data_IF_345848816865
#
_entry.id   IF_345848816865
#
_cell.length_a   1.000
_cell.length_b   1.000
_cell.length_c   1.000
_cell.angle_alpha   90.00
_cell.angle_beta   90.00
_cell.angle_gamma   90.00
#
_symmetry.space_group_name_H-M   'P 1'
#
loop_
_entity.id
_entity.type
_entity.pdbx_description
1 polymer ?
#
# COMPACT_ATOMS: atom_id res chain seq x y z
N UNK A 1 21.28 -7.08 42.68
CA UNK A 1 20.11 -7.83 41.90
C UNK A 1 19.37 -6.69 40.72
N UNK A 2 19.81 -6.67 39.70
CA UNK A 2 19.54 -5.46 38.85
C UNK A 2 18.81 -6.27 37.75
N UNK A 3 18.06 -5.76 37.65
CA UNK A 3 16.53 -6.55 36.31
C UNK A 3 17.17 -6.75 35.11
N UNK A 4 17.27 -7.71 34.49
CA UNK A 4 17.60 -8.01 33.12
C UNK A 4 16.65 -7.36 32.11
N UNK A 5 16.81 -6.46 31.80
CA UNK A 5 15.71 -5.51 30.14
C UNK A 5 16.49 -6.28 28.74
N UNK A 6 16.27 -7.29 28.38
CA UNK A 6 17.01 -7.76 27.09
C UNK A 6 16.75 -7.22 25.60
N UNK A 7 16.20 -5.81 25.90
CA UNK A 7 15.72 -5.27 24.35
C UNK A 7 16.38 -3.89 24.46
N UNK A 8 17.37 -3.17 24.36
CA UNK A 8 17.60 -2.45 23.08
C UNK A 8 19.09 -2.77 22.81
N UNK A 9 19.19 -3.61 21.05
CA UNK A 9 20.67 -3.58 21.27
C UNK A 9 21.23 -2.25 20.23
N UNK A 10 21.37 -1.72 21.24
CA UNK A 10 21.94 -0.06 20.47
C UNK A 10 23.39 -0.29 20.64
N UNK A 11 23.45 -1.20 18.94
CA UNK A 11 24.61 -1.07 18.17
C UNK A 11 25.67 0.41 18.67
N UNK A 12 26.02 0.84 19.37
CA UNK A 12 27.60 2.15 19.57
C UNK A 12 28.64 1.90 19.41
N UNK A 13 28.84 1.28 17.99
CA UNK A 13 30.09 1.78 17.58
C UNK A 13 30.27 2.90 16.46
N UNK A 14 30.62 3.87 16.72
CA UNK A 14 31.33 5.08 16.20
C UNK A 14 31.08 5.54 14.74
N UNK A 15 30.28 6.18 14.85
CA UNK A 15 30.08 7.07 13.74
C UNK A 15 28.38 8.13 14.13
N UNK A 16 28.55 9.48 13.83
CA UNK A 16 27.89 10.75 14.41
C UNK A 16 26.27 10.44 14.21
N UNK A 17 25.14 9.55 15.63
CA UNK A 17 24.42 8.71 15.32
C UNK A 17 22.88 9.86 14.96
N UNK A 18 22.19 9.29 13.56
CA UNK A 18 21.31 9.58 13.29
C UNK A 18 20.11 8.72 13.82
N UNK A 19 19.58 9.84 14.83
CA UNK A 19 18.17 9.49 15.64
C UNK A 19 17.16 8.76 14.25
N UNK A 20 16.55 7.31 14.83
CA UNK A 20 15.70 6.71 14.31
C UNK A 20 14.62 6.86 15.17
N UNK A 21 13.82 7.75 14.46
CA UNK A 21 12.49 7.84 15.30
C UNK A 21 10.75 7.05 14.66
N UNK A 22 10.11 6.89 14.86
CA UNK A 22 8.49 6.69 14.81
C UNK A 22 7.95 7.30 14.03
N UNK A 23 7.38 7.55 12.56
CA UNK A 23 5.85 8.23 12.70
C UNK A 23 4.75 7.79 12.26
N UNK A 24 3.28 8.48 12.08
CA UNK A 24 2.45 7.58 11.43
C UNK A 24 1.84 8.98 10.74
N UNK A 25 1.14 8.73 8.97
CA UNK A 25 1.07 9.40 8.26
C UNK A 25 0.11 9.22 7.49
N UNK A 26 -0.16 9.86 5.83
CA UNK A 26 -0.66 9.67 5.09
C UNK A 26 0.06 9.75 3.50
N UNK A 27 0.14 8.69 2.54
CA UNK A 27 1.33 9.09 1.35
C UNK A 27 0.27 10.20 0.95
N UNK A 28 2.10 11.42 0.78
CA UNK A 28 1.18 12.99 -0.13
C UNK A 28 1.03 12.70 -1.40
N UNK A 29 1.95 11.67 -1.86
CA UNK A 29 2.58 11.36 -3.65
C UNK A 29 2.91 10.31 -3.84
N UNK A 30 3.01 9.55 -4.21
CA UNK A 30 4.40 7.82 -5.08
C UNK A 30 4.14 7.86 -6.11
N UNK A 31 5.44 8.53 -7.16
CA UNK A 31 5.59 8.04 -8.65
C UNK A 31 5.91 6.90 -8.71
N UNK A 32 5.25 6.22 -9.04
CA UNK A 32 5.22 4.25 -9.42
C UNK A 32 6.21 3.71 -10.37
N UNK A 33 6.56 5.30 -11.03
CA UNK A 33 7.98 4.73 -12.13
C UNK A 33 9.47 5.20 -12.02
N UNK A 34 8.79 5.93 -10.74
CA UNK A 34 10.37 6.35 -10.80
C UNK A 34 10.88 5.64 -9.27
N UNK A 35 10.02 5.01 -8.56
CA UNK A 35 10.03 4.12 -6.98
C UNK A 35 10.29 5.15 -6.40
N UNK A 36 9.69 6.23 -6.07
CA UNK A 36 10.07 6.76 -4.67
C UNK A 36 8.76 7.91 -5.00
N UNK A 37 8.84 8.45 -3.92
CA UNK A 37 7.50 9.60 -2.96
C UNK A 37 7.57 10.69 -1.85
N UNK A 38 6.65 10.86 -1.70
CA UNK A 38 6.40 11.48 0.12
C UNK A 38 5.35 11.40 0.77
N UNK A 39 5.66 11.40 2.16
CA UNK A 39 4.16 10.87 3.21
C UNK A 39 4.25 11.87 3.53
N UNK A 40 3.43 12.34 4.10
CA UNK A 40 2.98 13.77 5.21
C UNK A 40 2.63 13.05 6.22
N UNK A 41 3.56 13.08 7.56
CA UNK A 41 3.38 13.45 8.58
C UNK A 41 2.98 13.41 9.86
N UNK A 42 1.64 13.06 10.06
CA UNK A 42 0.39 14.00 10.47
C UNK A 42 1.04 13.50 12.25
N UNK A 43 1.45 12.50 12.55
CA UNK A 43 2.01 12.18 14.46
C UNK A 43 3.27 11.07 14.28
N UNK A 44 4.35 11.98 15.07
CA UNK A 44 5.72 11.48 15.82
C UNK A 44 5.18 11.23 16.88
N UNK A 45 5.94 9.70 16.89
CA UNK A 45 5.99 9.01 18.74
C UNK A 45 4.88 9.45 19.08
N UNK A 46 3.67 9.25 19.20
CA UNK A 46 2.20 9.17 19.43
C UNK A 46 1.75 11.23 19.87
N UNK A 47 2.71 11.80 19.22
CA UNK A 47 2.18 12.98 19.48
C UNK A 47 1.75 13.89 18.11
N UNK A 48 0.82 14.64 18.10
CA UNK A 48 0.26 14.74 16.60
C UNK A 48 1.47 16.59 16.09
N UNK A 49 1.76 16.26 15.11
CA UNK A 49 2.26 17.40 14.30
C UNK A 49 1.64 18.30 13.73
N UNK A 50 1.95 20.02 13.97
CA UNK A 50 1.58 20.48 13.38
C UNK A 50 2.37 21.87 12.83
N UNK A 51 3.18 21.82 11.97
CA UNK A 51 2.57 21.51 10.68
C UNK A 51 2.62 20.23 10.28
N UNK A 52 2.69 19.32 9.09
CA UNK A 52 2.95 18.06 9.27
C UNK A 52 3.99 18.12 8.08
N UNK A 53 5.16 16.97 8.40
CA UNK A 53 6.32 17.10 8.17
C UNK A 53 6.42 16.45 6.75
N UNK A 54 6.75 16.58 5.41
CA UNK A 54 7.46 15.26 4.53
C UNK A 54 8.59 15.03 4.77
N UNK A 55 8.08 13.38 4.48
CA UNK A 55 9.28 12.15 4.51
C UNK A 55 9.53 11.76 3.19
N UNK A 56 10.65 11.26 2.84
CA UNK A 56 10.88 10.98 1.64
C UNK A 56 10.72 9.86 1.89
N UNK A 57 10.30 8.90 0.81
CA UNK A 57 10.17 7.07 1.02
C UNK A 57 10.74 6.67 -0.89
N UNK A 58 11.31 5.84 -0.60
CA UNK A 58 11.99 5.04 -2.06
C UNK A 58 11.33 3.26 -1.88
N UNK A 59 10.97 3.24 -2.79
CA UNK A 59 10.49 1.36 -3.34
C UNK A 59 11.64 0.39 -2.05
N UNK A 60 12.59 0.74 -2.01
CA UNK A 60 13.30 -0.53 -1.43
C UNK A 60 12.77 -0.21 -0.03
N UNK A 61 12.25 0.48 0.80
CA UNK A 61 12.12 0.62 2.25
C UNK A 61 10.55 0.00 2.30
N UNK A 62 9.56 0.35 1.35
CA UNK A 62 8.27 -0.61 1.59
C UNK A 62 8.38 -2.02 1.62
N UNK A 63 7.71 -2.61 3.11
CA UNK A 63 8.02 -3.85 3.38
C UNK A 63 6.68 -4.50 2.70
N UNK A 64 6.54 -5.00 1.64
CA UNK A 64 5.49 -5.49 0.65
C UNK A 64 6.44 -6.49 -0.14
N UNK A 65 5.44 -7.59 -0.56
CA UNK A 65 5.95 -8.60 -1.28
C UNK A 65 5.32 -8.05 -2.84
N UNK A 66 6.11 -8.14 -3.98
CA UNK A 66 6.06 -8.14 -5.10
C UNK A 66 6.44 -6.91 -5.52
N UNK A 67 5.33 -6.10 -6.16
CA UNK A 67 5.38 -4.50 -6.65
C UNK A 67 5.13 -3.33 -5.60
N UNK A 68 6.11 -2.53 -5.44
CA UNK A 68 6.53 -1.71 -4.21
C UNK A 68 5.91 -0.34 -4.45
N UNK A 69 4.43 -0.04 -4.38
CA UNK A 69 3.92 1.30 -4.45
C UNK A 69 3.20 1.80 -3.19
N UNK A 70 2.80 2.56 -3.09
CA UNK A 70 1.84 3.43 -2.10
C UNK A 70 0.68 4.07 -2.69
N UNK A 71 -0.31 4.01 -2.24
CA UNK A 71 -1.62 4.99 -2.84
C UNK A 71 -1.65 5.94 -2.43
N UNK A 72 -1.86 6.77 -3.01
CA UNK A 72 -2.08 8.21 -3.14
C UNK A 72 -3.49 8.50 -1.76
N UNK A 73 -2.93 9.26 -0.56
CA UNK A 73 -3.72 9.15 0.48
C UNK A 73 -3.59 7.62 1.87
N UNK A 74 -3.13 6.88 1.27
CA UNK A 74 -2.87 5.77 2.26
C UNK A 74 -2.28 6.03 3.42
N UNK A 75 -2.84 5.58 4.43
CA UNK A 75 -2.40 5.57 6.11
C UNK A 75 -0.93 4.40 6.10
N UNK A 76 0.11 5.06 6.84
CA UNK A 76 1.35 4.29 6.79
C UNK A 76 1.66 4.61 7.81
N UNK A 77 2.52 3.43 8.86
CA UNK A 77 3.62 3.93 9.96
C UNK A 77 4.74 3.36 8.94
N UNK A 78 5.74 4.19 9.57
CA UNK A 78 7.63 4.65 8.84
C UNK A 78 7.86 5.03 10.27
N UNK A 79 9.28 4.51 10.35
CA UNK A 79 10.72 4.77 11.05
C UNK A 79 11.19 5.75 9.85
N UNK A 80 11.64 6.78 10.03
CA UNK A 80 12.55 7.89 9.30
C UNK A 80 13.71 8.36 9.95
N UNK A 81 14.87 8.57 9.79
CA UNK A 81 15.78 9.24 10.36
C UNK A 81 16.04 10.84 9.72
N UNK A 82 16.63 11.50 10.71
CA UNK A 82 17.02 12.96 10.21
C UNK A 82 18.45 13.06 9.15
N UNK A 83 18.52 13.45 7.82
CA UNK A 83 19.52 13.31 6.61
C UNK A 83 20.20 14.42 6.31
N UNK A 84 20.75 14.52 5.38
CA UNK A 84 21.62 16.01 4.81
C UNK A 84 20.70 16.71 4.33
N UNK A 85 19.83 15.66 3.40
CA UNK A 85 18.72 16.18 2.48
C UNK A 85 17.13 16.79 3.27
N UNK A 86 17.56 15.97 4.23
CA UNK A 86 15.74 16.54 5.02
C UNK A 86 15.75 14.80 5.87
N UNK A 87 13.82 14.40 5.63
CA UNK A 87 13.68 13.29 6.84
C UNK A 87 13.61 12.48 5.65
N UNK A 88 14.27 11.37 5.80
CA UNK A 88 14.14 10.00 4.98
C UNK A 88 13.43 8.90 6.17
N UNK A 89 12.95 7.87 5.21
CA UNK A 89 12.01 6.90 5.71
C UNK A 89 13.18 5.43 5.52
N UNK A 90 13.51 4.66 6.39
CA UNK A 90 14.12 3.34 6.73
C UNK A 90 13.06 2.65 6.34
N UNK A 91 11.75 2.74 6.83
CA UNK A 91 10.63 1.26 6.83
C UNK A 91 9.73 1.87 6.26
N UNK A 92 8.71 1.38 6.13
CA UNK A 92 7.36 1.94 5.77
C UNK A 92 6.57 0.56 5.92
N UNK A 93 5.39 0.45 6.74
CA UNK A 93 4.48 -0.51 6.71
C UNK A 93 3.38 0.11 6.34
N UNK A 94 2.30 -0.97 6.42
CA UNK A 94 0.27 0.25 6.82
C UNK A 94 0.52 -0.13 8.19
N UNK A 95 -1.33 0.59 8.26
CA UNK A 95 -0.96 0.51 9.65
C UNK A 95 -1.36 -0.80 11.03
N UNK A 96 -0.96 -1.15 11.95
CA UNK A 96 -0.79 -2.10 12.77
C UNK A 96 0.67 -2.85 12.02
N UNK A 97 1.34 -2.41 11.41
CA UNK A 97 2.81 -3.35 10.87
C UNK A 97 2.00 -4.06 9.75
N UNK A 98 1.23 -3.84 9.13
CA UNK A 98 0.50 -4.82 8.49
C UNK A 98 1.39 -4.45 6.27
N UNK A 99 1.31 -4.86 5.51
CA UNK A 99 1.24 -5.00 4.16
C UNK A 99 0.74 -3.54 4.10
N UNK A 100 1.79 -2.78 2.95
CA UNK A 100 0.92 -1.79 2.34
C UNK A 100 0.05 -1.72 1.05
N UNK A 101 -1.07 -1.17 1.15
CA UNK A 101 -2.46 -1.55 0.02
C UNK A 101 -1.63 -1.12 -1.41
N UNK A 102 -0.96 -0.63 -1.59
CA UNK A 102 0.10 -0.06 -2.93
C UNK A 102 -1.22 0.83 -4.04
N UNK A 103 -0.75 0.99 -5.22
CA UNK A 103 -1.28 1.89 -6.02
C UNK A 103 -2.22 0.71 -6.92
N UNK A 104 -3.76 0.66 -7.45
CA UNK A 104 -4.49 0.47 -8.24
C UNK A 104 -3.63 0.01 -9.25
N UNK A 105 -3.22 0.79 -10.30
CA UNK A 105 -2.55 1.11 -11.03
C UNK A 105 -1.41 -0.02 -11.89
N UNK A 106 -1.42 -1.06 -10.98
CA UNK A 106 -1.27 -2.50 -11.12
C UNK A 106 -2.47 -2.68 -12.30
N UNK A 107 -2.61 -2.93 -13.92
CA UNK A 107 -3.48 -4.03 -14.36
C UNK A 107 -3.66 -5.35 -13.90
N UNK A 108 -4.59 -5.45 -12.91
CA UNK A 108 -4.53 -7.00 -12.52
C UNK A 108 -5.16 -7.14 -14.06
N UNK A 109 -4.09 -8.07 -14.78
CA UNK A 109 -4.73 -8.80 -15.49
C UNK A 109 -5.56 -9.63 -14.89
N UNK A 110 -6.83 -9.35 -16.15
CA UNK A 110 -8.16 -9.64 -15.56
C UNK A 110 -7.88 -11.39 -15.32
N UNK A 111 -7.87 -11.60 -14.20
CA UNK A 111 -7.99 -12.89 -13.14
C UNK A 111 -9.46 -13.31 -13.30
N UNK A 112 -9.88 -13.79 -14.53
CA UNK A 112 -11.34 -14.21 -14.43
C UNK A 112 -11.78 -14.78 -13.47
N UNK A 113 -13.11 -14.34 -12.35
CA UNK A 113 -13.50 -14.33 -11.44
C UNK A 113 -14.56 -15.70 -11.87
N UNK A 114 -13.92 -17.15 -12.43
CA UNK A 114 -15.22 -17.73 -12.30
C UNK A 114 -14.86 -17.97 -10.95
N UNK A 115 -16.01 -17.53 -9.94
CA UNK A 115 -16.19 -18.69 -9.03
C UNK A 115 -16.56 -20.08 -9.70
N UNK A 116 -16.34 -20.61 -8.89
CA UNK A 116 -16.40 -22.28 -9.00
C UNK A 116 -17.28 -22.61 -8.11
N UNK A 117 -18.09 -21.91 -8.21
CA UNK A 117 -19.24 -21.92 -7.36
C UNK A 117 -20.18 -23.45 -7.51
N UNK A 118 -19.04 -24.66 -6.91
CA UNK A 118 -18.98 -26.13 -6.80
C UNK A 118 -20.92 -26.10 -5.58
N UNK A 119 -21.50 -25.71 -6.73
CA UNK A 119 -23.01 -26.28 -6.37
C UNK A 119 -24.03 -26.41 -7.30
N UNK A 120 -24.20 -27.39 -8.66
CA UNK A 120 -25.92 -27.78 -8.57
C UNK A 120 -25.29 -27.81 -9.79
N UNK A 121 -25.86 -28.87 -10.92
CA UNK A 121 -26.73 -29.28 -11.90
C UNK A 121 -27.51 -28.83 -12.47
N UNK A 122 -27.39 -27.68 -13.59
CA UNK A 122 -28.58 -28.43 -14.81
C UNK A 122 -28.33 -27.51 -15.45
N UNK A 123 -28.06 -27.90 -17.29
CA UNK A 123 -27.89 -27.59 -18.11
C UNK A 123 -29.15 -27.41 -18.98
N UNK A 124 -29.67 -26.50 -18.80
CA UNK A 124 -30.95 -25.65 -20.55
C UNK A 124 -30.25 -24.73 -20.93
N UNK A 125 -29.66 -25.34 -22.35
CA UNK A 125 -29.28 -23.93 -23.51
C UNK A 125 -31.17 -23.43 -23.68
N UNK A 126 -31.28 -22.36 -24.01
CA UNK A 126 -32.19 -22.29 -24.53
C UNK A 126 -31.27 -21.00 -25.64
N UNK A 127 -31.49 -21.94 -27.04
CA UNK A 127 -31.07 -21.85 -28.54
C UNK A 127 -32.12 -20.05 -29.03
N UNK A 128 -31.14 -19.33 -29.24
CA UNK A 128 -31.08 -18.19 -29.82
C UNK A 128 -31.76 -18.44 -31.11
N UNK A 129 -32.99 -18.42 -31.66
CA UNK A 129 -33.82 -18.48 -33.22
C UNK A 129 -35.11 -17.17 -33.40
N UNK A 130 -34.69 -16.69 -33.86
CA UNK A 130 -34.89 -16.00 -35.25
C UNK A 130 -37.22 -15.24 -34.80
N UNK A 131 -36.79 -13.78 -34.10
CA UNK A 131 -38.35 -13.38 -34.81
C UNK A 131 -37.58 -12.08 -35.96
N UNK A 132 -37.66 -12.37 -37.14
CA UNK A 132 -37.86 -11.78 -37.88
C UNK A 132 -38.39 -12.41 -39.17
N UNK A 133 -40.13 -12.17 -39.20
CA UNK A 133 -40.67 -11.92 -40.82
C UNK A 133 -41.78 -11.04 -40.56
N UNK A 134 -41.73 -9.90 -41.34
CA UNK A 134 -43.31 -9.16 -41.86
C UNK A 134 -43.86 -9.83 -42.65
N UNK A 135 -44.89 -9.69 -42.89
CA UNK A 135 -45.62 -9.42 -44.70
C UNK A 135 -46.61 -10.63 -44.50
N UNK A 136 -48.21 -10.10 -44.77
CA UNK A 136 -48.89 -10.17 -45.74
C UNK A 136 -49.89 -11.49 -45.50
N UNK A 137 -50.95 -11.05 -44.89
CA UNK A 137 -52.40 -11.14 -45.80
C UNK A 137 -53.14 -10.42 -46.10
N UNK A 138 -54.25 -10.11 -46.36
CA UNK A 138 -55.49 -9.23 -46.84
C UNK A 138 -56.46 -9.90 -46.21
N UNK A 139 -57.81 -9.14 -45.71
CA UNK A 139 -58.93 -8.98 -45.94
C UNK A 139 -59.51 -7.26 -45.66
#
# INVERSE_FOLDING_TARGET
YVTENPHILIDYKETGASVILAGSGYCKWFNVRMGFGFISMTSSEGKPVDPPLDVFVHQSKLVMEGFRSLREGEQVEFTFKRSSKGLESLRVTGPGGGPCSGSDRRPKGKFNKFCLDFSGPNWIMFSYSQFISCSIHSA
#
